data_IF_712807205077
#
_entry.id   IF_712807205077
#
_cell.length_a   1.000
_cell.length_b   1.000
_cell.length_c   1.000
_cell.angle_alpha   90.00
_cell.angle_beta   90.00
_cell.angle_gamma   90.00
#
_symmetry.space_group_name_H-M   'P 1'
#
loop_
_entity.id
_entity.type
_entity.pdbx_description
1 polymer ?
#
# COMPACT_ATOMS: atom_id res chain seq x y z
N UNK A 1 -23.37 -4.66 14.61
CA UNK A 1 -22.12 -4.08 13.37
C UNK A 1 -20.82 -3.99 13.70
N UNK A 2 -20.26 -4.91 14.60
CA UNK A 2 -18.86 -5.08 14.83
C UNK A 2 -18.89 -6.30 13.98
N UNK A 3 -18.64 -6.68 12.78
CA UNK A 3 -18.25 -7.82 12.19
C UNK A 3 -16.20 -7.80 12.28
N UNK A 4 -15.97 -9.29 12.66
CA UNK A 4 -14.31 -9.13 12.20
C UNK A 4 -13.55 -8.87 11.45
N UNK A 5 -13.75 -8.27 10.17
CA UNK A 5 -13.08 -7.82 8.81
C UNK A 5 -13.11 -5.96 9.71
N UNK A 6 -14.21 -5.80 10.00
CA UNK A 6 -14.17 -4.47 10.16
C UNK A 6 -13.64 -4.04 11.44
N UNK A 7 -13.63 -4.90 12.46
CA UNK A 7 -12.54 -4.92 13.77
C UNK A 7 -10.79 -5.08 13.04
N UNK A 8 -11.00 -5.78 12.09
CA UNK A 8 -9.28 -6.06 11.54
C UNK A 8 -9.12 -4.56 10.78
N UNK A 9 -9.84 -3.67 10.14
CA UNK A 9 -9.57 -2.63 9.13
C UNK A 9 -9.45 -1.83 10.40
N UNK A 10 -9.92 -1.30 11.19
CA UNK A 10 -9.71 -0.59 12.81
C UNK A 10 -8.40 -0.79 13.23
N UNK A 11 -8.31 -1.95 13.59
CA UNK A 11 -7.24 -2.45 14.48
C UNK A 11 -5.73 -1.81 13.57
N UNK A 12 -6.01 -2.16 12.54
CA UNK A 12 -5.05 -1.61 11.20
C UNK A 12 -4.94 -0.12 11.11
N UNK A 13 -5.85 0.54 10.96
CA UNK A 13 -5.61 2.22 11.63
C UNK A 13 -5.07 2.53 12.74
N UNK A 14 -5.00 2.11 13.58
CA UNK A 14 -4.47 2.13 15.55
C UNK A 14 -2.70 1.48 14.72
N UNK A 15 -3.23 0.95 14.16
CA UNK A 15 -1.16 0.35 14.25
C UNK A 15 -0.60 1.70 13.41
N UNK A 16 -0.97 1.93 12.34
CA UNK A 16 -0.56 3.37 12.04
C UNK A 16 0.52 4.23 12.54
N UNK A 17 -0.20 4.85 13.39
CA UNK A 17 0.44 5.74 14.54
C UNK A 17 1.85 4.97 15.57
N UNK A 18 1.10 4.08 15.71
CA UNK A 18 2.19 2.94 16.48
C UNK A 18 3.20 2.89 15.76
N UNK A 19 3.26 2.43 14.31
CA UNK A 19 4.65 2.30 13.71
C UNK A 19 5.16 3.29 13.28
N UNK A 20 4.07 4.38 13.18
CA UNK A 20 5.20 5.84 13.37
C UNK A 20 6.02 6.13 14.55
N UNK A 21 5.77 6.21 15.72
CA UNK A 21 6.19 6.44 16.79
C UNK A 21 7.26 5.45 17.49
N UNK A 22 6.94 4.08 16.95
CA UNK A 22 8.13 2.80 16.78
C UNK A 22 9.36 3.38 16.14
N UNK A 23 9.43 3.78 14.87
CA UNK A 23 9.83 3.73 14.14
C UNK A 23 11.00 5.42 14.35
N UNK A 24 10.45 6.19 14.79
CA UNK A 24 10.88 7.36 15.25
C UNK A 24 11.42 7.69 16.05
N UNK A 25 11.33 6.81 17.68
CA UNK A 25 11.58 7.00 18.55
C UNK A 25 12.93 6.69 18.90
N UNK A 26 13.69 5.62 17.90
CA UNK A 26 14.75 5.24 17.72
C UNK A 26 15.43 4.76 18.86
N UNK A 27 14.96 3.62 19.65
CA UNK A 27 14.98 2.63 20.99
C UNK A 27 15.76 1.65 20.08
N UNK A 28 16.82 0.72 21.04
CA UNK A 28 17.09 -0.14 20.53
C UNK A 28 16.52 -1.43 20.32
N UNK A 29 16.51 -1.56 19.70
CA UNK A 29 15.52 -2.42 18.21
C UNK A 29 14.26 -2.22 18.10
N UNK A 30 14.31 -0.87 17.80
CA UNK A 30 12.77 -0.20 17.32
C UNK A 30 12.33 -0.80 15.74
N UNK A 31 13.77 -0.74 14.75
CA UNK A 31 13.28 -1.61 13.34
C UNK A 31 12.95 -3.09 14.08
N UNK A 32 13.45 -3.71 14.55
CA UNK A 32 12.71 -5.40 14.67
C UNK A 32 10.83 -5.00 14.91
N UNK A 33 10.53 -4.25 16.06
CA UNK A 33 9.20 -4.06 17.19
C UNK A 33 8.58 -3.26 15.51
N UNK A 34 9.26 -2.15 14.76
CA UNK A 34 8.44 -1.61 13.46
C UNK A 34 8.33 -2.58 12.35
N UNK A 35 9.04 -3.91 12.08
CA UNK A 35 8.98 -4.47 10.92
C UNK A 35 8.12 -5.64 11.19
N UNK A 36 8.05 -6.21 12.78
CA UNK A 36 6.97 -6.47 13.23
C UNK A 36 5.75 -6.06 13.39
N UNK A 37 5.18 -4.91 13.78
CA UNK A 37 3.98 -3.98 13.47
C UNK A 37 3.71 -3.91 11.85
N UNK A 38 4.54 -3.61 10.96
CA UNK A 38 4.37 -3.43 9.80
C UNK A 38 3.98 -4.98 8.72
N UNK A 39 4.58 -5.40 9.51
CA UNK A 39 4.10 -7.19 8.58
C UNK A 39 2.95 -7.40 9.11
N UNK A 40 2.70 -7.10 10.70
CA UNK A 40 1.78 -7.97 11.10
C UNK A 40 0.07 -6.75 10.36
N UNK A 41 0.46 -5.51 10.38
CA UNK A 41 -0.92 -4.84 9.78
C UNK A 41 -1.47 -4.82 8.60
N UNK A 42 0.28 -5.33 7.11
CA UNK A 42 0.21 -5.24 6.21
C UNK A 42 -0.17 -7.26 6.04
N UNK A 43 0.20 -7.88 6.98
CA UNK A 43 -0.43 -9.59 6.86
C UNK A 43 -2.13 -9.48 7.10
N UNK A 44 -2.58 -8.43 7.93
CA UNK A 44 -3.98 -8.92 8.70
C UNK A 44 -5.43 -8.30 7.09
N UNK A 45 -4.35 -7.51 6.51
CA UNK A 45 -5.18 -7.30 4.93
C UNK A 45 -5.53 -8.28 4.27
N UNK A 46 -4.17 -8.82 3.87
CA UNK A 46 -4.52 -10.39 2.98
C UNK A 46 -5.13 -11.37 3.71
N UNK A 47 -5.22 -11.25 5.02
CA UNK A 47 -6.36 -12.54 5.89
C UNK A 47 -7.48 -11.78 5.68
N UNK A 48 -8.19 -10.34 6.00
CA UNK A 48 -9.23 -9.71 6.20
C UNK A 48 -10.04 -10.53 4.58
N UNK A 49 -9.16 -9.62 3.46
CA UNK A 49 -9.65 -10.11 1.55
C UNK A 49 -9.74 -11.40 1.82
N UNK A 50 -9.49 -12.43 2.63
CA UNK A 50 -9.64 -13.81 2.63
C UNK A 50 -10.97 -14.34 2.88
N UNK A 51 -10.91 -13.81 4.41
CA UNK A 51 -12.39 -13.86 5.09
C UNK A 51 -13.59 -13.40 4.43
N UNK A 52 -13.29 -12.22 4.70
CA UNK A 52 -14.28 -11.49 3.51
C UNK A 52 -15.27 -11.91 2.42
N UNK A 53 -13.94 -12.87 1.84
CA UNK A 53 -14.94 -13.00 0.29
C UNK A 53 -15.47 -14.88 0.92
N UNK A 54 -15.06 -15.44 2.02
CA UNK A 54 -15.37 -17.03 2.28
C UNK A 54 -17.00 -16.59 2.75
N UNK A 55 -17.07 -15.86 3.60
CA UNK A 55 -17.90 -15.13 4.89
C UNK A 55 -18.66 -14.42 4.14
N UNK A 56 -18.93 -13.70 2.65
CA UNK A 56 -19.78 -13.29 2.13
C UNK A 56 -20.53 -11.79 3.32
N UNK A 57 -19.80 -11.57 4.09
CA UNK A 57 -19.93 -10.36 5.16
C UNK A 57 -19.35 -8.93 4.88
N UNK A 58 -19.57 -8.55 3.72
CA UNK A 58 -18.93 -7.14 3.13
C UNK A 58 -19.84 -6.30 3.57
N UNK A 59 -19.37 -5.47 4.59
CA UNK A 59 -20.34 -4.27 5.24
C UNK A 59 -19.44 -2.81 4.17
N UNK A 60 -20.85 -1.65 4.25
CA UNK A 60 -20.45 -0.63 3.63
C UNK A 60 -19.31 0.21 3.74
N UNK A 61 -18.89 0.06 5.11
CA UNK A 61 -18.22 0.52 6.17
C UNK A 61 -16.91 0.35 5.82
N UNK A 62 -16.72 -1.27 6.01
CA UNK A 62 -15.45 -1.82 5.26
C UNK A 62 -14.87 -1.65 3.98
N UNK A 63 -15.76 -1.42 3.17
CA UNK A 63 -15.42 -1.52 1.60
C UNK A 63 -15.25 -0.32 1.54
N UNK A 64 -15.30 0.90 2.08
CA UNK A 64 -14.60 2.30 2.27
C UNK A 64 -13.37 2.33 3.30
N UNK A 65 -13.22 1.61 4.47
CA UNK A 65 -11.98 1.66 5.45
C UNK A 65 -11.18 1.07 4.87
N UNK A 66 -11.46 0.07 4.13
CA UNK A 66 -10.28 -0.76 4.30
C UNK A 66 -8.71 -0.41 2.98
N UNK A 67 -9.66 0.53 1.72
CA UNK A 67 -8.96 0.88 1.08
C UNK A 67 -7.80 2.07 1.22
N UNK A 68 -8.62 2.59 2.41
CA UNK A 68 -7.81 3.95 3.24
C UNK A 68 -6.83 3.14 4.10
N UNK A 69 -7.07 2.44 4.77
CA UNK A 69 -6.38 1.77 5.86
C UNK A 69 -5.05 1.07 5.18
N UNK A 70 -5.62 0.88 4.09
CA UNK A 70 -4.15 0.02 3.66
C UNK A 70 -2.67 1.00 2.85
N UNK A 71 -3.99 2.27 2.52
CA UNK A 71 -3.01 3.56 1.65
C UNK A 71 -2.64 4.36 3.11
N UNK A 72 -3.25 4.47 4.02
CA UNK A 72 -2.35 5.11 5.24
C UNK A 72 -1.38 4.12 6.16
N UNK A 73 -1.44 2.85 6.17
CA UNK A 73 -0.22 2.11 6.25
C UNK A 73 0.67 2.38 5.91
N UNK A 74 0.88 2.08 4.24
CA UNK A 74 1.83 2.10 2.98
C UNK A 74 2.81 3.44 2.95
N UNK A 75 1.70 4.53 3.44
CA UNK A 75 2.15 6.20 3.09
C UNK A 75 3.09 6.55 4.52
N UNK A 76 2.27 6.16 5.46
CA UNK A 76 3.10 6.15 6.71
C UNK A 76 4.20 5.23 7.10
N UNK A 77 4.78 4.07 6.76
CA UNK A 77 5.80 3.43 6.59
C UNK A 77 6.83 4.55 5.57
N UNK A 78 6.38 4.40 4.30
CA UNK A 78 7.52 5.24 3.25
C UNK A 78 7.62 6.81 3.52
N UNK A 79 6.99 7.51 4.93
CA UNK A 79 7.25 9.06 5.14
C UNK A 79 8.26 8.73 5.87
N UNK A 80 8.07 7.87 7.46
CA UNK A 80 8.97 7.29 8.43
C UNK A 80 10.00 6.97 7.99
N UNK A 81 10.45 5.86 6.56
CA UNK A 81 11.39 5.87 6.13
C UNK A 81 12.38 6.96 5.54
N UNK A 82 11.79 8.33 4.73
CA UNK A 82 12.29 9.44 4.47
C UNK A 82 12.53 9.86 5.71
N UNK A 83 12.16 10.13 6.70
CA UNK A 83 12.89 10.83 8.01
C UNK A 83 13.95 10.42 8.51
N UNK A 84 13.67 8.88 8.45
CA UNK A 84 14.83 8.12 8.61
C UNK A 84 15.77 8.09 7.87
N UNK A 85 15.76 8.68 6.62
CA UNK A 85 16.86 9.15 5.33
C UNK A 85 17.28 7.58 4.35
N UNK A 86 16.34 7.00 5.10
CA UNK A 86 16.71 5.39 4.53
C UNK A 86 15.81 5.14 2.81
N UNK A 87 15.09 6.54 2.50
CA UNK A 87 14.35 6.43 1.34
C UNK A 87 14.21 8.20 0.72
N UNK A 88 14.77 8.04 -0.43
CA UNK A 88 14.50 9.58 -1.23
C UNK A 88 13.22 10.05 -1.40
N UNK A 89 13.07 11.33 -0.87
CA UNK A 89 11.70 11.72 -0.88
C UNK A 89 10.70 11.86 -2.29
N UNK A 90 11.53 11.63 -3.25
CA UNK A 90 10.86 12.42 -4.38
C UNK A 90 10.47 10.75 -5.13
N UNK A 91 11.24 9.34 -4.81
CA UNK A 91 10.67 8.60 -4.77
C UNK A 91 9.26 7.89 -4.48
N UNK A 92 9.38 8.54 -3.00
CA UNK A 92 8.27 8.40 -2.06
C UNK A 92 7.16 9.18 -2.42
N UNK A 93 7.46 10.04 -2.79
CA UNK A 93 6.40 11.34 -3.90
C UNK A 93 5.48 10.35 -5.21
N UNK A 94 6.10 9.69 -5.45
CA UNK A 94 5.82 9.09 -6.78
C UNK A 94 5.15 7.77 -6.68
N UNK A 95 5.77 6.77 -5.59
CA UNK A 95 4.95 6.00 -5.30
C UNK A 95 3.77 6.43 -4.61
N UNK A 96 3.60 7.13 -3.27
CA UNK A 96 2.51 7.49 -2.48
C UNK A 96 1.47 8.19 -3.66
N UNK A 97 1.73 9.07 -4.40
CA UNK A 97 0.79 9.84 -5.30
C UNK A 97 0.23 8.75 -6.71
N UNK A 98 1.07 7.89 -6.82
CA UNK A 98 0.32 6.99 -7.68
C UNK A 98 -1.03 6.21 -7.00
N UNK A 99 -0.20 5.86 -5.95
CA UNK A 99 -1.31 5.15 -4.76
C UNK A 99 -2.82 5.88 -5.01
N UNK A 100 -3.00 7.10 -4.80
CA UNK A 100 -3.86 8.09 -4.63
C UNK A 100 -4.28 8.55 -5.98
N UNK A 101 -3.79 8.67 -7.06
CA UNK A 101 -4.07 8.99 -8.42
C UNK A 101 -4.82 7.68 -8.99
N UNK A 102 -4.27 6.66 -9.11
CA UNK A 102 -5.11 5.36 -9.71
C UNK A 102 -6.28 5.22 -8.34
N UNK A 103 -6.49 5.34 -7.39
CA UNK A 103 -7.65 5.05 -6.42
C UNK A 103 -8.73 5.92 -6.74
N UNK A 104 -8.51 7.13 -7.03
CA UNK A 104 -9.58 8.18 -7.27
C UNK A 104 -9.76 7.71 -8.56
N UNK A 105 -8.81 8.04 -9.79
CA UNK A 105 -9.68 7.36 -10.99
C UNK A 105 -10.70 6.45 -10.81
N UNK A 106 -9.68 4.94 -10.03
CA UNK A 106 -11.08 4.16 -10.25
C UNK A 106 -12.46 4.26 -9.55
N UNK A 107 -12.29 5.11 -8.48
CA UNK A 107 -13.78 6.09 -7.80
C UNK A 107 -14.51 6.47 -9.02
N UNK A 108 -13.51 7.88 -9.69
CA UNK A 108 -14.87 7.95 -10.39
C UNK A 108 -14.86 7.48 -11.51
N UNK A 109 -14.64 6.76 -12.22
CA UNK A 109 -14.85 5.47 -13.20
C UNK A 109 -15.99 4.95 -12.58
N UNK A 110 -15.92 4.16 -11.42
CA UNK A 110 -16.93 2.86 -11.09
C UNK A 110 -18.37 4.40 -10.60
N UNK A 111 -17.79 5.78 -10.60
CA UNK A 111 -19.47 6.45 -9.78
C UNK A 111 -20.04 6.70 -11.86
N UNK A 112 -19.35 6.31 -12.92
CA UNK A 112 -19.80 6.43 -13.85
C UNK A 112 -20.37 4.74 -14.56
N UNK A 113 -20.48 4.19 -14.04
CA UNK A 113 -20.73 2.50 -14.07
C UNK A 113 -19.56 1.95 -15.41
N UNK A 114 -18.11 2.54 -15.01
CA UNK A 114 -17.07 1.96 -16.15
C UNK A 114 -16.41 0.69 -15.17
N UNK A 115 -16.43 -0.50 -14.86
CA UNK A 115 -15.58 -1.34 -14.05
C UNK A 115 -14.22 -1.21 -14.50
N UNK A 116 -13.71 -0.80 -14.38
CA UNK A 116 -11.82 -0.88 -14.63
C UNK A 116 -10.90 -2.66 -13.95
N UNK A 117 -11.03 -3.40 -14.34
CA UNK A 117 -10.77 -5.02 -13.95
C UNK A 117 -8.95 -4.54 -12.91
N UNK A 118 -9.23 -5.24 -11.83
CA UNK A 118 -7.90 -5.08 -11.48
C UNK A 118 -6.74 -5.84 -12.38
N UNK A 119 -5.85 -5.16 -12.06
CA UNK A 119 -4.58 -5.83 -13.60
C UNK A 119 -3.63 -6.50 -12.64
N UNK A 120 -2.94 -7.61 -12.87
CA UNK A 120 -1.73 -8.30 -12.48
C UNK A 120 -0.34 -7.46 -12.00
N UNK A 121 -0.37 -6.70 -12.56
CA UNK A 121 0.38 -5.38 -12.33
C UNK A 121 0.36 -5.00 -10.84
N UNK A 122 -1.10 -5.03 -10.61
CA UNK A 122 -1.35 -4.12 -9.62
C UNK A 122 -1.26 -4.84 -7.91
N UNK A 123 -0.76 -6.29 -8.10
CA UNK A 123 -1.23 -7.31 -7.29
C UNK A 123 0.95 -7.31 -6.90
N UNK A 124 1.54 -6.99 -7.83
CA UNK A 124 3.26 -7.38 -7.82
C UNK A 124 3.68 -6.16 -7.45
N UNK A 125 3.04 -5.05 -7.76
CA UNK A 125 3.45 -4.04 -7.24
C UNK A 125 3.03 -3.73 -5.65
N UNK A 126 2.11 -4.10 -5.30
CA UNK A 126 2.12 -4.06 -3.55
C UNK A 126 3.04 -4.94 -3.00
N UNK A 127 3.08 -6.15 -3.53
CA UNK A 127 4.32 -7.45 -2.96
C UNK A 127 5.21 -6.68 -2.79
N UNK A 128 5.97 -5.97 -4.01
CA UNK A 128 7.13 -5.14 -4.15
C UNK A 128 7.32 -3.99 -3.02
N UNK A 129 6.42 -3.44 -2.74
CA UNK A 129 6.09 -2.61 -2.16
C UNK A 129 6.55 -2.59 -0.37
N UNK A 130 5.79 -3.73 -0.15
CA UNK A 130 5.98 -4.35 1.24
C UNK A 130 7.04 -4.89 1.46
N UNK A 131 8.24 -5.93 0.53
CA UNK A 131 9.15 -6.16 0.53
C UNK A 131 10.36 -4.92 0.86
N UNK A 132 9.92 -3.41 -0.33
CA UNK A 132 10.95 -2.93 -0.28
C UNK A 132 10.94 -2.09 1.06
N UNK A 133 9.66 -1.83 1.84
CA UNK A 133 9.65 -1.08 3.01
C UNK A 133 10.27 -2.12 4.40
N UNK A 134 10.23 -3.02 3.85
CA UNK A 134 10.43 -4.23 5.25
C UNK A 134 11.78 -4.59 5.37
N UNK A 135 12.75 -4.35 3.80
CA UNK A 135 14.28 -4.44 3.93
C UNK A 135 14.71 -2.99 3.92
N UNK A 136 13.84 -2.28 4.16
CA UNK A 136 14.55 -0.73 3.96
C UNK A 136 14.28 -0.65 5.88
N UNK A 137 13.31 -1.26 6.31
CA UNK A 137 13.44 -1.21 7.72
C UNK A 137 14.70 -1.61 8.81
N UNK A 138 14.94 -2.87 8.22
CA UNK A 138 15.72 -3.84 8.66
C UNK A 138 17.30 -3.47 8.53
N UNK A 139 17.24 -2.46 7.01
CA UNK A 139 18.71 -1.80 6.54
C UNK A 139 18.96 -0.95 8.03
N UNK A 140 18.34 -0.42 8.51
CA UNK A 140 18.48 0.55 9.31
C UNK A 140 19.95 0.18 10.20
N UNK A 141 19.32 -1.27 10.96
CA UNK A 141 20.57 -1.82 12.16
C UNK A 141 21.92 -2.72 11.15
N UNK A 142 21.25 -2.99 10.17
CA UNK A 142 21.88 -4.25 9.36
C UNK A 142 22.81 -3.53 7.88
N UNK A 143 23.47 -2.87 8.14
CA UNK A 143 24.67 -2.01 6.66
C UNK A 143 24.31 -3.19 5.58
N UNK A 144 24.55 -4.21 5.34
CA UNK A 144 24.78 -5.17 4.89
C UNK A 144 23.26 -6.02 3.81
N UNK A 145 21.99 -5.19 4.69
CA UNK A 145 20.65 -5.09 4.42
C UNK A 145 20.34 -3.70 3.37
N UNK A 146 21.23 -3.01 3.46
CA UNK A 146 20.95 -1.75 3.07
C UNK A 146 21.45 -1.87 1.22
N UNK A 147 21.69 -2.64 0.72
CA UNK A 147 22.09 -2.27 -0.90
C UNK A 147 20.54 -3.31 -1.40
N UNK A 148 20.46 -4.15 -0.32
CA UNK A 148 18.93 -4.94 -0.64
C UNK A 148 17.41 -3.88 -0.73
N UNK A 149 17.71 -3.39 0.33
CA UNK A 149 16.30 -2.11 0.11
C UNK A 149 16.48 -1.10 -0.34
N UNK A 150 17.96 -0.86 -1.08
CA UNK A 150 17.80 0.45 -1.88
C UNK A 150 17.30 -0.40 -3.60
N UNK A 151 17.43 -1.76 -3.97
CA UNK A 151 17.01 -2.11 -5.06
C UNK A 151 15.99 -2.99 -4.82
N UNK A 152 15.14 -2.77 -3.74
CA UNK A 152 13.89 -3.30 -3.66
C UNK A 152 12.91 -2.05 -3.63
N UNK A 153 13.38 -0.75 -3.41
CA UNK A 153 12.36 0.58 -3.56
C UNK A 153 12.84 0.93 -5.48
N UNK A 154 13.70 0.86 -5.71
CA UNK A 154 13.85 1.22 -7.31
C UNK A 154 13.23 -0.11 -8.31
N UNK A 155 12.96 -1.36 -7.85
CA UNK A 155 12.08 -2.44 -8.46
C UNK A 155 10.63 -1.65 -7.87
N UNK A 156 10.32 -1.84 -6.67
CA UNK A 156 9.01 -0.72 -6.21
C UNK A 156 8.71 0.16 -7.34
N UNK A 157 9.21 1.64 -7.26
CA UNK A 157 9.41 2.22 -7.90
C UNK A 157 9.12 2.39 -9.64
N UNK A 158 9.71 1.43 -10.17
CA UNK A 158 9.64 0.69 -11.46
C UNK A 158 8.42 -0.08 -11.66
N UNK A 159 8.31 -0.96 -10.92
CA UNK A 159 6.57 -1.73 -10.77
C UNK A 159 5.08 -0.38 -9.93
N UNK A 160 5.43 0.69 -9.42
CA UNK A 160 4.75 1.52 -9.68
C UNK A 160 4.02 2.14 -10.75
N UNK A 161 5.37 2.97 -11.43
CA UNK A 161 5.24 3.59 -12.69
C UNK A 161 4.53 2.81 -14.18
N UNK A 162 4.74 1.67 -13.78
CA UNK A 162 4.50 0.40 -14.90
C UNK A 162 3.03 0.01 -14.73
N UNK A 163 3.03 -0.14 -13.98
CA UNK A 163 1.16 0.30 -13.23
C UNK A 163 0.84 1.07 -13.36
N UNK A 164 1.25 2.24 -13.43
CA UNK A 164 0.53 3.44 -13.22
C UNK A 164 0.30 3.62 -15.24
N UNK A 165 1.62 3.44 -16.46
CA UNK A 165 1.42 3.53 -17.49
C UNK A 165 0.20 2.48 -18.16
N UNK A 166 0.08 1.34 -17.43
CA UNK A 166 -0.64 0.08 -18.26
C UNK A 166 -2.33 0.20 -17.47
N UNK A 167 -2.37 0.94 -16.31
CA UNK A 167 -3.69 1.62 -15.92
C UNK A 167 -4.06 2.99 -16.54
N UNK A 168 -3.21 3.43 -17.42
CA UNK A 168 -3.87 4.72 -18.01
C UNK A 168 -4.07 4.70 -19.70
N UNK A 169 -3.38 2.98 -19.99
CA UNK A 169 -3.61 3.06 -21.45
C UNK A 169 -4.94 2.31 -21.60
N UNK A 170 -5.14 1.27 -20.23
CA UNK A 170 -6.51 0.43 -20.37
C UNK A 170 -7.76 1.62 -19.88
N UNK A 171 -7.86 2.42 -19.52
CA UNK A 171 -8.36 3.64 -18.88
C UNK A 171 -8.79 4.69 -20.62
N UNK A 172 -7.65 4.66 -20.61
CA UNK A 172 -7.92 5.83 -22.33
C UNK A 172 -8.59 5.05 -23.50
N UNK A 173 -8.43 3.82 -23.57
CA UNK A 173 -9.42 2.78 -24.09
C UNK A 173 -10.58 2.41 -24.38
N UNK A 174 -11.24 2.72 -22.98
CA UNK A 174 -12.73 2.65 -22.68
C UNK A 174 -13.10 3.87 -22.59
N UNK A 175 -12.55 4.97 -23.02
CA UNK A 175 -13.08 5.99 -22.59
C UNK A 175 -13.08 6.54 -24.04
N UNK A 176 -12.05 6.35 -24.55
CA UNK A 176 -12.27 6.79 -26.26
C UNK A 176 -12.91 6.43 -26.87
N UNK A 177 -12.57 5.08 -26.66
CA UNK A 177 -13.54 3.69 -27.51
C UNK A 177 -14.80 3.97 -27.45
N UNK A 178 -15.41 3.93 -26.42
CA UNK A 178 -16.72 4.52 -26.30
C UNK A 178 -17.68 5.90 -26.89
N UNK A 179 -16.35 6.71 -27.75
CA UNK A 179 -17.31 7.90 -28.12
C UNK A 179 -17.03 7.80 -29.46
N UNK A 180 -17.09 6.87 -30.21
CA UNK A 180 -16.82 6.71 -31.90
C UNK A 180 -18.23 5.59 -31.80
N UNK A 181 -18.71 5.02 -30.97
CA UNK A 181 -20.13 4.23 -31.21
C UNK A 181 -21.48 5.22 -30.70
#
# INVERSE_FOLDING_TARGET
>A
MWNLPNALTLSRIMMVPLLVVVLLTRFAGSEFWGLGIFLLAAGTDLVDGIIARRTRTVTRAGTLLDPIADKLLMSAAFISLVELRLAPAWMVVVIVGREFAVSGLRQVANAQGVVIAANWWGKLKTGTQIVAVALLIISHQLDRWALLGRIALWVALFMTVASLISYFGGFWRQVVGTADD
#
